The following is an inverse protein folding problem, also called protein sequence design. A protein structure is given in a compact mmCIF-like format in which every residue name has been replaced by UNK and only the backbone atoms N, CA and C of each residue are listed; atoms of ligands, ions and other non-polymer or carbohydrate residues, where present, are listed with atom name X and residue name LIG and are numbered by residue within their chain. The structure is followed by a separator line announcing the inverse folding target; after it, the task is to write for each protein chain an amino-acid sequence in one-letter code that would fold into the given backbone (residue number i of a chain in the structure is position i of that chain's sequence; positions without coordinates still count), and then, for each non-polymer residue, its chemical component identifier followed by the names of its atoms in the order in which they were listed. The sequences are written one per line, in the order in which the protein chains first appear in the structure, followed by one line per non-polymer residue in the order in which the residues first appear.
data_IF_138252352124
#
_entry.id   IF_138252352124
#
_cell.length_a   1.000
_cell.length_b   1.000
_cell.length_c   1.000
_cell.angle_alpha   90.00
_cell.angle_beta   90.00
_cell.angle_gamma   90.00
#
_symmetry.space_group_name_H-M   'P 1'
#
loop_
_entity.id
_entity.type
_entity.pdbx_description
1 polymer ?
#
# COMPACT_ATOMS: atom_id res chain seq x y z
N UNK A 1 -26.67 9.21 -18.07
CA UNK A 1 -25.49 9.22 -18.87
C UNK A 1 -24.36 10.11 -17.96
N UNK A 2 -24.52 10.98 -17.37
CA UNK A 2 -23.41 11.54 -16.44
C UNK A 2 -23.39 11.12 -14.91
N UNK A 3 -24.30 10.29 -14.72
CA UNK A 3 -24.43 9.14 -13.82
C UNK A 3 -23.80 8.14 -13.65
N UNK A 4 -23.57 7.58 -14.89
CA UNK A 4 -22.66 6.60 -15.78
C UNK A 4 -21.33 6.83 -15.17
N UNK A 5 -20.82 8.31 -15.82
CA UNK A 5 -19.78 8.89 -16.07
C UNK A 5 -19.36 8.90 -14.47
N UNK A 6 -19.96 9.48 -13.53
CA UNK A 6 -19.46 9.76 -12.07
C UNK A 6 -19.36 8.45 -11.58
N UNK A 7 -20.12 7.39 -11.86
CA UNK A 7 -19.78 5.82 -11.30
C UNK A 7 -18.93 5.48 -11.59
N UNK A 8 -18.25 5.02 -13.01
CA UNK A 8 -17.08 5.18 -13.69
C UNK A 8 -16.07 6.03 -13.29
N UNK A 9 -15.93 7.21 -13.17
CA UNK A 9 -14.89 7.70 -12.03
C UNK A 9 -14.51 7.33 -10.54
N UNK A 10 -15.42 6.94 -9.85
CA UNK A 10 -15.45 6.81 -8.22
C UNK A 10 -15.00 5.08 -8.55
N UNK A 11 -15.37 4.26 -9.34
CA UNK A 11 -14.64 2.95 -9.59
C UNK A 11 -13.52 3.01 -10.05
N UNK A 12 -12.80 3.94 -10.79
CA UNK A 12 -11.40 3.86 -11.29
C UNK A 12 -10.80 4.38 -10.45
N UNK A 13 -11.64 5.36 -9.40
CA UNK A 13 -10.48 5.76 -8.25
C UNK A 13 -10.14 4.58 -7.45
N UNK A 14 -11.07 3.87 -6.90
CA UNK A 14 -11.59 2.84 -5.95
C UNK A 14 -10.69 1.51 -5.87
N UNK A 15 -10.21 1.70 -7.75
CA UNK A 15 -9.05 0.58 -8.08
C UNK A 15 -7.84 0.56 -7.43
N UNK A 16 -7.22 1.98 -7.37
CA UNK A 16 -5.78 2.24 -6.67
C UNK A 16 -5.86 1.65 -5.44
N UNK A 17 -4.51 0.80 -5.14
CA UNK A 17 -4.29 0.42 -4.12
C UNK A 17 -3.13 0.47 -3.77
N UNK A 18 -2.78 1.13 -1.96
CA UNK A 18 -1.69 1.74 -1.43
C UNK A 18 -1.51 0.62 -0.57
N UNK A 19 -0.03 0.00 -1.11
CA UNK A 19 0.21 -1.11 0.16
C UNK A 19 1.07 -0.41 1.44
N UNK A 20 0.65 -0.95 2.70
CA UNK A 20 1.41 -0.75 3.44
C UNK A 20 3.06 -1.29 3.85
N UNK A 21 3.84 -1.23 4.25
CA UNK A 21 5.44 -1.97 4.75
C UNK A 21 5.04 -3.63 4.76
N UNK A 22 4.01 -3.43 5.58
CA UNK A 22 3.95 -4.66 6.54
C UNK A 22 3.26 -5.95 5.58
N UNK A 23 2.71 -5.44 4.25
CA UNK A 23 2.19 -6.37 3.15
C UNK A 23 3.47 -6.53 2.52
N UNK A 24 4.49 -5.86 2.21
CA UNK A 24 5.52 -6.18 1.36
C UNK A 24 6.48 -7.40 2.18
N UNK A 25 6.73 -7.14 3.51
CA UNK A 25 7.35 -7.83 4.55
C UNK A 25 7.02 -8.87 4.33
N UNK A 26 5.46 -8.99 4.48
CA UNK A 26 4.90 -10.63 4.60
C UNK A 26 4.91 -11.38 3.41
N UNK A 27 4.93 -10.72 2.27
CA UNK A 27 5.23 -11.13 1.02
C UNK A 27 6.33 -11.82 0.61
N UNK A 28 7.51 -11.09 1.09
CA UNK A 28 9.02 -11.55 1.33
C UNK A 28 8.98 -12.71 2.04
N UNK A 29 8.72 -12.41 3.40
CA UNK A 29 8.96 -13.48 4.09
C UNK A 29 8.29 -14.85 4.12
N UNK A 30 7.11 -14.91 3.51
CA UNK A 30 6.25 -16.25 2.91
C UNK A 30 6.11 -16.26 1.81
N UNK A 31 6.75 -15.68 0.81
CA UNK A 31 6.94 -16.16 -0.84
C UNK A 31 5.42 -16.09 -1.10
N UNK A 32 4.33 -15.13 -0.71
CA UNK A 32 3.26 -15.21 -1.16
C UNK A 32 3.19 -13.86 -2.09
N UNK A 33 2.26 -14.34 -3.40
CA UNK A 33 1.87 -13.04 -4.26
C UNK A 33 0.79 -12.13 -4.10
N UNK A 34 0.75 -11.18 -2.99
CA UNK A 34 0.01 -10.01 -2.29
C UNK A 34 -1.04 -9.50 -3.71
N UNK A 35 -0.56 -9.60 -5.08
CA UNK A 35 -0.87 -9.21 -6.53
C UNK A 35 -1.90 -9.47 -6.64
N UNK A 36 -1.75 -11.04 -6.98
CA UNK A 36 -2.55 -11.79 -7.30
C UNK A 36 -3.91 -11.95 -6.22
N UNK A 37 -3.47 -12.23 -4.65
CA UNK A 37 -4.38 -12.09 -3.65
C UNK A 37 -5.68 -11.05 -4.10
N UNK A 38 -5.22 -9.77 -4.37
CA UNK A 38 -5.89 -8.87 -4.41
C UNK A 38 -7.12 -8.83 -6.11
N UNK A 39 -6.23 -9.01 -6.78
CA UNK A 39 -6.40 -9.18 -8.30
C UNK A 39 -7.87 -10.51 -8.30
N UNK A 40 -7.83 -11.33 -7.98
CA UNK A 40 -8.86 -12.09 -7.62
C UNK A 40 -9.78 -11.27 -7.53
N UNK A 41 -10.00 -10.43 -6.33
CA UNK A 41 -11.28 -9.87 -6.17
C UNK A 41 -11.64 -8.21 -6.69
N UNK A 42 -10.32 -7.50 -7.14
CA UNK A 42 -10.41 -6.39 -8.10
C UNK A 42 -9.66 -6.84 -9.31
N UNK A 43 -10.09 -7.23 -10.44
CA UNK A 43 -9.44 -7.49 -11.51
C UNK A 43 -8.48 -6.42 -12.24
N UNK A 44 -9.08 -5.24 -11.92
CA UNK A 44 -8.14 -3.95 -12.06
C UNK A 44 -7.47 -3.48 -11.61
N UNK A 45 -7.16 -3.72 -10.12
CA UNK A 45 -6.36 -3.08 -9.11
C UNK A 45 -5.00 -2.40 -10.23
N UNK A 46 -4.66 -1.41 -9.50
CA UNK A 46 -3.17 -0.62 -9.83
C UNK A 46 -2.52 -0.40 -8.41
N UNK A 47 -1.41 -1.06 -8.18
CA UNK A 47 -0.66 -0.81 -7.04
C UNK A 47 -0.04 0.56 -6.80
N UNK A 48 0.22 0.95 -5.69
CA UNK A 48 1.01 2.06 -5.56
C UNK A 48 1.89 1.59 -3.85
N UNK A 49 3.20 1.98 -4.29
CA UNK A 49 4.05 1.94 -2.56
C UNK A 49 4.79 3.24 -2.68
N UNK A 50 4.26 3.80 -1.32
CA UNK A 50 4.97 5.02 -1.22
C UNK A 50 6.42 4.66 -1.30
N UNK A 51 6.93 6.10 -1.75
CA UNK A 51 8.71 6.24 -1.94
C UNK A 51 9.20 5.99 -0.19
N UNK A 52 8.83 6.98 0.62
CA UNK A 52 8.73 6.83 1.97
C UNK A 52 8.89 5.53 2.62
N UNK A 53 8.25 4.10 1.73
CA UNK A 53 8.30 2.85 2.33
C UNK A 53 9.44 2.47 2.20
N UNK A 54 10.54 3.16 1.19
CA UNK A 54 11.95 2.27 1.24
C UNK A 54 12.91 2.89 2.68
N UNK A 55 12.48 4.03 3.52
CA UNK A 55 13.04 4.68 4.21
C UNK A 55 12.50 3.86 5.72
N UNK A 56 11.46 3.57 6.00
CA UNK A 56 11.39 2.42 6.49
C UNK A 56 11.47 1.16 6.75
N UNK A 57 11.73 0.57 5.02
CA UNK A 57 12.36 -1.08 5.51
C UNK A 57 14.15 -0.57 6.01
N UNK A 58 15.01 0.60 5.36
CA UNK A 58 15.96 0.65 6.09
C UNK A 58 15.93 0.77 7.73
N UNK A 59 15.20 1.02 8.16
CA UNK A 59 14.62 1.34 9.53
C UNK A 59 14.61 0.02 10.16
N UNK A 60 13.87 -0.67 9.65
CA UNK A 60 13.67 -1.66 10.08
C UNK A 60 14.01 -3.38 9.94
N UNK A 61 15.41 -3.15 9.23
CA UNK A 61 16.42 -3.85 8.32
C UNK A 61 17.23 -3.55 8.80
N UNK A 62 17.54 -2.37 9.36
CA UNK A 62 19.00 -1.76 10.33
C UNK A 62 20.34 -2.84 10.80
N UNK A 63 20.25 -3.69 11.63
CA UNK A 63 20.56 -4.42 12.22
C UNK A 63 20.92 -5.82 11.24
N UNK A 64 20.59 -5.86 9.71
CA UNK A 64 19.89 -7.35 9.55
C UNK A 64 20.09 -6.66 7.83
N UNK A 65 21.79 -6.38 6.76
CA UNK A 65 22.01 -5.87 6.01
C UNK A 65 21.65 -6.77 4.71
N UNK A 66 22.17 -8.19 5.08
CA UNK A 66 21.87 -9.06 3.88
C UNK A 66 20.67 -9.65 3.55
N UNK A 67 19.84 -9.37 4.46
CA UNK A 67 18.59 -9.44 4.37
C UNK A 67 17.11 -8.07 3.48
N UNK A 68 17.99 -7.11 4.18
CA UNK A 68 17.65 -5.66 3.76
C UNK A 68 17.94 -6.39 2.30
N UNK A 69 19.16 -6.62 1.73
CA UNK A 69 19.68 -6.20 0.52
C UNK A 69 18.98 -7.25 -0.96
N UNK A 70 18.84 -8.07 -0.01
CA UNK A 70 17.90 -9.28 -0.77
C UNK A 70 16.30 -8.62 -1.03
N UNK A 71 15.73 -7.71 0.28
CA UNK A 71 14.41 -7.42 -0.02
C UNK A 71 14.77 -6.46 -1.54
N UNK A 72 14.95 -5.17 -0.41
CA UNK A 72 15.07 -4.33 -1.79
C UNK A 72 16.10 -4.71 -3.72
N UNK A 73 16.25 -5.53 -3.25
CA UNK A 73 16.71 -6.38 -4.49
C UNK A 73 15.50 -7.02 -5.38
N UNK A 74 14.73 -8.12 -4.19
CA UNK A 74 13.11 -8.64 -4.54
C UNK A 74 11.91 -7.10 -5.15
N UNK A 75 12.08 -6.56 -4.11
CA UNK A 75 10.98 -5.03 -4.84
C UNK A 75 11.29 -4.51 -5.98
N UNK A 76 12.58 -3.95 -6.07
CA UNK A 76 13.08 -3.83 -7.74
C UNK A 76 12.36 -4.70 -8.63
N UNK A 77 12.75 -5.83 -8.57
CA UNK A 77 12.70 -6.82 -9.55
C UNK A 77 11.31 -6.67 -9.56
N UNK A 78 9.78 -6.36 -8.81
CA UNK A 78 8.57 -5.83 -8.92
C UNK A 78 8.14 -4.90 -9.40
N UNK A 79 8.90 -3.46 -9.14
CA UNK A 79 8.65 -2.56 -9.71
C UNK A 79 9.11 -2.63 -11.22
N UNK A 80 10.19 -3.29 -11.60
CA UNK A 80 10.72 -3.45 -13.27
C UNK A 80 9.64 -4.04 -14.19
N UNK A 81 9.26 -5.29 -13.30
CA UNK A 81 7.67 -6.14 -14.00
C UNK A 81 6.73 -4.94 -13.75
N UNK A 82 6.67 -3.69 -13.47
CA UNK A 82 5.48 -3.33 -12.80
C UNK A 82 4.33 -3.65 -12.30
N UNK A 83 5.07 -4.11 -11.48
CA UNK A 83 3.60 -5.21 -10.50
C UNK A 83 3.39 -3.82 -9.64
N UNK A 84 4.00 -3.01 -9.23
CA UNK A 84 3.67 -1.58 -8.54
C UNK A 84 4.44 -0.42 -8.75
N UNK A 85 3.60 0.51 -8.56
CA UNK A 85 3.94 1.92 -9.43
C UNK A 85 4.43 2.93 -7.61
N UNK A 86 5.41 3.51 -8.00
CA UNK A 86 5.79 4.50 -6.84
C UNK A 86 4.94 5.66 -6.52
N UNK A 87 4.53 6.04 -5.42
CA UNK A 87 4.16 7.32 -4.83
C UNK A 87 4.56 8.11 -4.35
N UNK A 88 5.18 9.10 -4.96
CA UNK A 88 6.11 9.77 -4.59
C UNK A 88 5.03 11.06 -3.13
N UNK A 89 5.40 11.19 -2.06
CA UNK A 89 4.96 11.91 -1.15
C UNK A 89 5.43 13.31 -1.24
N UNK A 90 4.99 14.51 -1.59
CA UNK A 90 4.84 15.64 -2.06
C UNK A 90 5.84 16.45 -0.82
N UNK A 91 6.70 17.09 -1.00
CA UNK A 91 7.72 18.05 -0.23
C UNK A 91 6.47 18.72 0.86
N UNK A 92 5.75 19.71 0.06
CA UNK A 92 4.17 20.18 0.95
C UNK A 92 3.78 19.25 2.06
N UNK A 93 3.33 17.85 1.58
CA UNK A 93 2.89 17.13 2.59
C UNK A 93 4.02 17.01 3.94
N UNK A 94 5.01 16.42 3.48
CA UNK A 94 5.83 15.88 4.89
C UNK A 94 6.34 17.65 5.43
N UNK A 95 6.33 18.86 4.64
CA UNK A 95 6.58 20.08 5.57
C UNK A 95 5.65 19.86 6.55
N UNK A 96 4.33 19.60 6.42
CA UNK A 96 3.06 19.80 7.44
C UNK A 96 3.64 19.62 8.91
N UNK A 97 4.74 18.78 9.41
CA UNK A 97 5.04 17.84 10.75
C UNK A 97 5.77 16.59 10.48
N UNK A 98 6.37 16.57 11.64
CA UNK A 98 7.20 15.34 11.85
C UNK A 98 5.80 13.93 11.36
N UNK A 99 5.34 14.25 11.88
CA UNK A 99 3.90 12.93 11.89
C UNK A 99 4.00 12.39 10.73
N UNK A 100 4.17 13.29 9.38
CA UNK A 100 3.91 12.58 7.81
C UNK A 100 5.62 12.05 7.62
N UNK A 101 6.53 11.80 8.53
CA UNK A 101 7.55 11.19 8.21
C UNK A 101 7.38 9.43 8.72
N UNK A 102 6.22 9.22 9.34
CA UNK A 102 6.00 7.78 9.61
C UNK A 102 4.59 7.41 8.19
N UNK A 103 5.02 6.39 7.82
CA UNK A 103 3.71 5.59 6.91
C UNK A 103 3.07 5.71 7.54
N UNK A 104 2.37 5.27 8.56
CA UNK A 104 0.96 5.11 9.11
C UNK A 104 -0.14 6.37 8.82
N UNK A 105 0.27 7.42 9.14
CA UNK A 105 0.05 8.61 9.20
C UNK A 105 -0.09 9.21 7.29
N UNK A 106 1.00 8.69 6.66
CA UNK A 106 0.66 9.20 5.21
C UNK A 106 -0.32 8.31 4.30
N UNK A 107 -0.52 6.97 4.76
CA UNK A 107 -1.48 6.00 4.61
C UNK A 107 -2.73 6.13 5.08
N UNK A 108 -2.85 7.11 6.31
CA UNK A 108 -4.03 7.52 6.45
C UNK A 108 -4.36 9.29 5.44
N UNK A 109 -3.43 9.90 5.45
CA UNK A 109 -3.60 11.22 4.62
C UNK A 109 -4.03 10.42 3.39
N UNK A 110 -3.72 9.38 2.63
CA UNK A 110 -3.80 9.10 1.16
C UNK A 110 -5.27 8.62 1.24
N UNK A 111 -5.92 7.94 2.73
CA UNK A 111 -7.12 6.76 2.08
C UNK A 111 -8.14 7.24 1.69
N UNK A 112 -8.43 8.61 1.53
CA UNK A 112 -9.63 9.56 0.77
C UNK A 112 -9.45 8.82 -0.77
N UNK A 113 -8.05 8.49 -1.39
CA UNK A 113 -7.93 8.26 -3.29
C UNK A 113 -7.34 7.01 -3.34
N UNK A 114 -7.09 6.22 -2.23
CA UNK A 114 -6.37 4.33 -2.56
C UNK A 114 -7.38 4.11 -1.37
N UNK A 115 -7.11 2.70 -1.82
CA UNK A 115 -7.98 1.85 -0.93
C UNK A 115 -6.25 1.42 -0.27
N UNK A 116 -6.22 1.45 1.39
CA UNK A 116 -5.25 0.76 2.21
C UNK A 116 -5.06 -0.76 2.07
N UNK A 117 -3.93 -1.11 1.83
CA UNK A 117 -3.63 -2.59 1.92
C UNK A 117 -2.92 -2.92 3.33
N UNK A 118 -3.33 -3.39 4.29
CA UNK A 118 -2.68 -3.31 5.49
C UNK A 118 -3.48 -4.76 6.42
N UNK A 119 -2.42 -5.09 7.15
CA UNK A 119 -3.26 -5.85 8.03
C UNK A 119 -2.65 -5.34 9.42
N UNK A 120 -2.07 -4.45 9.99
CA UNK A 120 -2.31 -3.46 11.10
C UNK A 120 -3.28 -3.22 11.74
N UNK A 121 -3.94 -3.76 12.65
CA UNK A 121 -4.51 -3.56 13.46
C UNK A 121 -4.91 -2.53 13.61
N UNK A 122 -4.44 -1.62 14.26
CA UNK A 122 -4.06 -0.65 14.94
C UNK A 122 -4.47 0.85 13.62
N UNK A 123 -3.73 0.63 12.70
CA UNK A 123 -3.82 1.21 11.55
C UNK A 123 -5.51 1.16 10.71
N UNK A 124 -5.89 0.14 11.01
CA UNK A 124 -7.25 -0.36 10.27
C UNK A 124 -8.23 0.28 11.16
N UNK A 125 -7.87 0.60 12.61
CA UNK A 125 -9.12 0.94 13.25
C UNK A 125 -9.37 2.64 12.74
N UNK A 126 -7.73 2.85 13.17
CA UNK A 126 -8.17 4.51 13.01
C UNK A 126 -8.87 4.59 11.35
N UNK A 127 -7.91 3.94 10.04
CA UNK A 127 -8.98 4.38 8.78
C UNK A 127 -10.57 4.01 8.74
N UNK A 128 -10.56 3.06 9.51
CA UNK A 128 -12.36 3.04 9.35
C UNK A 128 -12.79 4.19 10.56
N UNK A 129 -12.45 4.70 10.96
CA UNK A 129 -13.02 6.45 11.52
C UNK A 129 -12.74 7.09 10.25
N UNK A 130 -12.01 6.95 9.67
CA UNK A 130 -12.19 7.71 8.40
C UNK A 130 -13.06 7.52 7.17
N UNK A 131 -13.88 6.36 7.50
CA UNK A 131 -14.46 5.91 6.27
C UNK A 131 -13.59 5.44 5.07
N UNK A 132 -12.52 4.79 5.40
CA UNK A 132 -11.80 4.60 4.50
C UNK A 132 -12.20 2.88 3.71
N UNK A 133 -11.59 2.73 2.77
CA UNK A 133 -11.84 0.97 2.29
C UNK A 133 -10.48 0.87 2.86
N UNK A 134 -10.42 -1.02 2.74
CA UNK A 134 -9.45 -1.72 3.11
C UNK A 134 -9.21 -2.66 2.76
N UNK A 135 -7.64 -3.85 1.86
CA UNK A 135 -8.21 -4.83 2.08
C UNK A 135 -7.11 -5.15 3.34
N UNK A 136 -7.63 -6.40 3.53
CA UNK A 136 -7.01 -7.34 4.54
C UNK A 136 -6.51 -8.51 3.84
N UNK A 137 -5.57 -9.11 3.83
CA UNK A 137 -4.86 -10.31 3.57
C UNK A 137 -4.71 -11.22 4.25
N UNK A 138 -5.44 -12.31 4.43
CA UNK A 138 -5.72 -13.47 5.23
C UNK A 138 -5.33 -14.64 4.18
N UNK A 139 -5.40 -15.59 4.96
CA UNK A 139 -4.62 -17.50 4.73
C UNK A 139 -5.50 -17.42 3.00
N UNK A 140 -6.69 -17.19 3.03
CA UNK A 140 -7.65 -17.62 2.39
C UNK A 140 -7.53 -16.75 1.07
N UNK A 141 -6.77 -15.92 1.10
CA UNK A 141 -6.76 -14.42 -0.19
C UNK A 141 -6.93 -13.05 0.60
N UNK A 142 -7.37 -11.84 -0.14
CA UNK A 142 -7.44 -10.67 -0.02
C UNK A 142 -9.16 -10.69 0.54
N UNK A 143 -9.39 -9.53 1.78
CA UNK A 143 -10.67 -9.38 1.49
C UNK A 143 -11.05 -7.53 1.86
N UNK A 144 -11.63 -7.19 0.68
CA UNK A 144 -12.28 -5.86 0.50
C UNK A 144 -12.89 -5.47 2.25
N UNK A 145 -12.70 -4.57 3.11
CA UNK A 145 -13.56 -3.92 4.36
C UNK A 145 -14.09 -2.44 3.75
#
# INVERSE_FOLDING_TARGET
MLIVDGDYQVMARSNKILIDTNILIYMFDNRKDIFDAVTQIIPSADFYVLDRTYDEINKVFKDKPQRKTLFIRYLKKLEDKEKYKILKVSDEVLSRGERYLKIDNLLIYYCNNYIIYTNDRILKEKLKLRRAKIITLKTQGAILE
#
